data_IF_665107500450
#
_entry.id   IF_665107500450
#
_cell.length_a   1.000
_cell.length_b   1.000
_cell.length_c   1.000
_cell.angle_alpha   90.00
_cell.angle_beta   90.00
_cell.angle_gamma   90.00
#
_symmetry.space_group_name_H-M   'P 1'
#
loop_
_entity.id
_entity.type
_entity.pdbx_description
1 polymer ?
#
# COMPACT_ATOMS: atom_id res chain seq x y z
N UNK A 1 4.66 -29.44 22.80
CA UNK A 1 4.67 -27.69 22.62
C UNK A 1 6.13 -27.69 21.98
N UNK A 2 6.71 -27.50 20.82
CA UNK A 2 7.23 -27.63 20.40
C UNK A 2 7.07 -26.32 18.72
N UNK A 3 7.64 -25.53 18.70
CA UNK A 3 7.92 -24.37 18.06
C UNK A 3 7.48 -24.74 16.60
N UNK A 4 6.52 -23.41 16.08
CA UNK A 4 5.59 -23.12 15.06
C UNK A 4 6.67 -21.97 14.24
N UNK A 5 7.57 -21.22 14.47
CA UNK A 5 8.33 -19.97 14.45
C UNK A 5 8.98 -20.20 13.14
N UNK A 6 9.41 -21.26 12.09
CA UNK A 6 10.43 -21.79 11.11
C UNK A 6 9.93 -21.89 9.99
N UNK A 7 8.44 -22.32 9.96
CA UNK A 7 7.65 -22.62 8.41
C UNK A 7 7.13 -21.37 7.68
N UNK A 8 7.13 -20.05 8.67
CA UNK A 8 6.72 -18.91 7.67
C UNK A 8 7.94 -18.36 6.85
N UNK A 9 9.05 -18.55 7.09
CA UNK A 9 10.31 -17.70 6.65
C UNK A 9 10.45 -18.24 5.55
N UNK A 10 10.49 -19.37 4.67
CA UNK A 10 10.91 -20.48 3.89
C UNK A 10 10.41 -20.38 2.99
N UNK A 11 8.61 -19.70 2.17
CA UNK A 11 7.80 -19.25 1.47
C UNK A 11 8.60 -17.85 0.56
N UNK A 12 9.56 -17.29 1.20
CA UNK A 12 10.46 -15.93 0.96
C UNK A 12 11.60 -16.44 0.29
N UNK A 13 12.43 -17.77 0.70
CA UNK A 13 13.47 -17.76 0.10
C UNK A 13 13.58 -18.54 -1.57
N UNK A 14 12.52 -19.03 -2.00
CA UNK A 14 13.06 -20.13 -2.96
C UNK A 14 11.85 -19.58 -4.16
N UNK A 15 12.31 -18.47 -4.65
CA UNK A 15 12.46 -17.86 -6.50
C UNK A 15 13.22 -16.77 -6.57
N UNK A 16 14.67 -17.72 -6.33
CA UNK A 16 15.75 -16.90 -7.41
C UNK A 16 15.24 -17.10 -9.15
N UNK A 17 15.46 -16.76 -9.66
CA UNK A 17 16.53 -15.11 -9.52
C UNK A 17 16.14 -13.59 -10.22
N UNK A 18 16.16 -12.92 -9.46
CA UNK A 18 16.71 -11.21 -10.03
C UNK A 18 16.88 -10.60 -9.23
N UNK A 19 18.03 -9.64 -8.67
CA UNK A 19 17.96 -8.94 -7.22
C UNK A 19 17.16 -7.82 -7.88
N UNK A 20 16.25 -7.33 -7.09
CA UNK A 20 15.04 -6.31 -6.81
C UNK A 20 15.44 -5.88 -5.51
N UNK A 21 16.54 -5.05 -4.57
CA UNK A 21 16.28 -4.84 -3.40
C UNK A 21 15.30 -3.64 -2.94
N UNK A 22 14.21 -4.53 -2.63
CA UNK A 22 13.02 -3.86 -2.13
C UNK A 22 13.53 -3.56 -0.72
N UNK A 23 14.27 -2.75 -0.48
CA UNK A 23 14.72 -1.97 0.75
C UNK A 23 13.43 -1.28 1.54
N UNK A 24 12.93 -1.70 2.47
CA UNK A 24 11.64 -1.34 3.59
C UNK A 24 10.23 -0.86 3.04
N UNK A 25 9.85 -2.07 2.96
CA UNK A 25 8.14 -2.06 3.20
C UNK A 25 7.45 -2.17 4.44
N UNK A 26 7.28 -0.38 5.14
CA UNK A 26 6.82 -0.80 6.26
C UNK A 26 5.20 -0.82 6.37
N UNK A 27 5.04 -2.02 6.58
CA UNK A 27 3.61 -2.29 7.01
C UNK A 27 3.15 -1.44 8.62
N UNK A 28 2.92 -0.27 7.95
CA UNK A 28 1.90 0.55 8.85
C UNK A 28 0.69 0.28 10.13
N UNK A 29 1.26 -1.02 10.41
CA UNK A 29 0.23 -1.15 11.78
C UNK A 29 0.45 0.30 12.37
N UNK A 30 -1.34 0.26 13.01
CA UNK A 30 -1.28 1.78 13.82
C UNK A 30 -0.42 1.38 15.15
N UNK A 31 1.20 1.66 15.08
CA UNK A 31 2.15 1.66 15.84
C UNK A 31 1.81 3.28 16.65
N UNK A 32 0.85 2.75 17.93
CA UNK A 32 0.80 4.06 18.99
C UNK A 32 2.11 4.49 19.23
N UNK A 33 2.68 4.97 18.47
CA UNK A 33 4.04 6.27 18.90
C UNK A 33 3.64 6.72 20.48
N UNK A 34 4.25 6.41 21.57
CA UNK A 34 4.60 7.70 22.63
C UNK A 34 5.36 8.30 22.11
N UNK A 35 4.66 9.54 22.25
CA UNK A 35 5.51 11.34 22.15
C UNK A 35 5.68 11.85 23.87
N UNK A 36 5.75 10.71 24.36
CA UNK A 36 5.60 11.42 26.02
C UNK A 36 4.80 12.61 26.78
N UNK A 37 5.15 12.43 27.75
CA UNK A 37 3.67 13.46 28.35
C UNK A 37 4.20 15.03 28.75
N UNK A 38 3.61 15.86 28.53
CA UNK A 38 3.29 17.11 28.69
C UNK A 38 3.08 17.76 29.95
N UNK A 39 3.50 18.53 30.25
CA UNK A 39 2.92 19.09 31.86
C UNK A 39 1.52 19.98 30.91
N UNK A 40 0.66 20.53 31.43
CA UNK A 40 -0.10 21.36 31.42
C UNK A 40 0.07 22.56 31.87
N UNK A 41 0.02 24.05 31.05
CA UNK A 41 0.53 25.05 31.56
C UNK A 41 -0.77 26.10 31.98
N UNK A 42 -0.95 26.75 33.29
CA UNK A 42 -2.47 27.95 32.82
C UNK A 42 -1.70 29.06 32.60
N UNK A 43 -2.25 29.67 31.40
CA UNK A 43 -2.17 31.09 31.27
C UNK A 43 -3.83 32.37 31.26
N UNK A 44 -3.30 33.34 32.23
CA UNK A 44 -4.60 34.28 32.38
C UNK A 44 -5.22 33.38 33.28
N UNK A 45 -6.48 33.63 33.38
CA UNK A 45 -7.70 33.08 34.00
C UNK A 45 -8.22 31.91 33.74
N UNK A 46 -8.97 31.66 32.84
CA UNK A 46 -9.91 30.55 31.62
C UNK A 46 -8.97 30.07 30.75
N UNK A 47 -7.82 29.46 30.70
CA UNK A 47 -6.81 29.08 29.94
C UNK A 47 -5.89 28.00 30.32
N UNK A 48 -5.83 26.88 29.44
CA UNK A 48 -4.56 26.02 29.37
C UNK A 48 -3.80 25.80 28.74
N UNK A 49 -2.38 26.09 28.45
CA UNK A 49 -1.14 25.35 27.02
C UNK A 49 -1.13 24.21 27.39
N UNK A 50 -0.91 23.29 26.46
CA UNK A 50 0.13 22.15 26.28
C UNK A 50 0.79 22.19 25.58
N UNK A 51 2.46 22.09 25.32
CA UNK A 51 3.14 22.13 24.33
C UNK A 51 3.27 20.64 23.42
N UNK A 52 3.02 21.15 21.94
CA UNK A 52 3.06 19.53 21.34
C UNK A 52 4.44 19.11 20.78
N UNK A 53 4.06 18.05 20.77
CA UNK A 53 5.22 17.55 20.52
C UNK A 53 5.73 17.79 19.29
N UNK A 54 7.56 18.44 19.12
CA UNK A 54 8.05 18.89 17.80
C UNK A 54 8.22 18.33 16.83
N UNK A 55 8.43 16.98 16.88
CA UNK A 55 8.40 15.63 16.01
C UNK A 55 7.17 15.77 15.29
N UNK A 56 6.36 15.82 16.34
CA UNK A 56 4.77 15.45 15.95
C UNK A 56 4.25 16.69 14.56
N UNK A 57 3.97 17.86 15.47
CA UNK A 57 4.73 19.52 14.90
C UNK A 57 5.18 19.22 13.42
N UNK A 58 6.00 18.92 12.80
CA UNK A 58 6.97 18.88 11.65
C UNK A 58 6.11 17.75 10.89
N UNK A 59 5.97 16.73 11.53
CA UNK A 59 5.20 15.77 10.40
C UNK A 59 4.07 15.72 9.83
N UNK A 60 3.19 16.37 10.51
CA UNK A 60 2.05 17.11 10.21
C UNK A 60 2.04 18.36 9.43
N UNK A 61 2.95 18.72 9.42
CA UNK A 61 3.05 19.99 8.45
C UNK A 61 2.38 21.65 9.31
N UNK A 62 2.75 21.49 10.54
CA UNK A 62 2.37 22.46 11.49
C UNK A 62 2.84 23.42 11.46
N UNK A 63 2.20 25.01 11.26
CA UNK A 63 3.41 25.92 11.09
C UNK A 63 2.78 27.00 12.16
N UNK A 64 3.69 28.33 12.47
CA UNK A 64 3.27 29.37 12.90
C UNK A 64 1.85 30.27 12.84
N UNK A 65 0.86 30.18 13.60
CA UNK A 65 -0.64 30.70 12.64
C UNK A 65 -1.42 29.33 12.41
N UNK A 66 -1.41 28.23 12.18
CA UNK A 66 -2.02 27.20 11.44
C UNK A 66 -3.16 26.76 13.37
N UNK A 67 -4.19 26.24 12.74
CA UNK A 67 -5.34 25.94 14.14
C UNK A 67 -5.31 24.41 13.96
N UNK A 68 -5.24 23.97 15.65
CA UNK A 68 -5.69 22.50 15.84
C UNK A 68 -7.04 22.75 16.50
N UNK A 69 -8.05 21.88 15.77
CA UNK A 69 -9.33 21.41 16.21
C UNK A 69 -9.10 20.33 17.43
N UNK A 70 -9.87 20.22 18.52
CA UNK A 70 -9.75 19.82 19.83
C UNK A 70 -11.41 19.31 19.55
N UNK A 71 -11.47 17.47 19.85
CA UNK A 71 -12.86 16.98 19.49
C UNK A 71 -12.76 15.85 20.82
N UNK A 72 -13.42 16.39 21.88
CA UNK A 72 -13.68 15.23 22.76
C UNK A 72 -14.09 13.94 22.45
N UNK A 73 -13.61 12.88 22.80
CA UNK A 73 -14.09 11.47 22.30
C UNK A 73 -15.32 10.71 23.87
N UNK A 74 -15.81 9.92 23.62
CA UNK A 74 -17.26 9.65 24.58
C UNK A 74 -16.05 9.08 25.86
N UNK A 75 -14.91 8.73 26.02
CA UNK A 75 -14.12 8.33 27.10
C UNK A 75 -13.30 9.64 27.74
N UNK A 76 -13.78 10.73 27.03
CA UNK A 76 -12.97 11.66 27.72
C UNK A 76 -11.80 12.39 27.28
N UNK A 77 -11.20 11.58 26.21
CA UNK A 77 -10.06 11.53 25.70
C UNK A 77 -10.39 12.76 24.73
N UNK A 78 -8.77 13.51 24.14
CA UNK A 78 -9.14 14.57 23.69
C UNK A 78 -8.27 14.39 22.60
N UNK A 79 -8.75 14.10 21.11
CA UNK A 79 -8.63 14.13 20.04
C UNK A 79 -7.81 15.17 18.98
N UNK A 80 -6.57 15.45 18.80
CA UNK A 80 -6.12 16.77 18.18
C UNK A 80 -6.20 16.65 16.82
N UNK A 81 -6.72 17.23 16.30
CA UNK A 81 -6.45 17.49 14.49
C UNK A 81 -6.35 18.30 13.96
N UNK A 82 -4.60 18.61 13.54
CA UNK A 82 -4.64 19.86 12.23
C UNK A 82 -5.91 20.02 11.42
N UNK A 83 -5.94 21.33 11.88
CA UNK A 83 -6.72 22.17 10.90
C UNK A 83 -5.85 23.30 9.78
N UNK A 84 -6.17 22.36 8.59
CA UNK A 84 -5.37 22.76 7.31
C UNK A 84 -6.01 23.37 6.96
N UNK A 85 -6.00 25.20 7.41
CA UNK A 85 -6.06 26.43 6.63
C UNK A 85 -5.76 26.81 5.16
N UNK A 86 -3.96 25.67 4.85
CA UNK A 86 -3.85 25.76 3.44
C UNK A 86 -4.24 24.28 3.00
N UNK A 87 -5.42 24.20 2.36
CA UNK A 87 -5.07 22.54 1.46
C UNK A 87 -3.94 22.26 0.51
N UNK A 88 -3.23 22.95 0.73
CA UNK A 88 -2.35 22.91 -0.39
C UNK A 88 -1.15 21.84 0.36
N UNK A 89 -0.92 21.89 2.00
CA UNK A 89 -0.06 20.83 2.42
C UNK A 89 -0.67 19.94 3.60
N UNK A 90 -1.64 19.29 2.70
CA UNK A 90 -2.01 17.69 2.82
C UNK A 90 -0.90 17.45 1.39
N UNK A 91 0.49 17.01 2.00
CA UNK A 91 1.27 16.21 1.40
C UNK A 91 0.60 15.01 1.95
N UNK A 92 -0.46 14.41 1.27
CA UNK A 92 -0.36 12.75 1.17
C UNK A 92 0.67 12.62 0.57
N UNK A 93 1.74 11.60 1.13
CA UNK A 93 2.89 11.29 0.43
C UNK A 93 2.83 11.01 -0.90
N UNK A 94 3.37 11.72 -1.76
CA UNK A 94 2.72 11.43 -3.61
C UNK A 94 3.66 10.36 -3.51
N UNK A 95 2.77 8.65 -3.38
CA UNK A 95 3.00 7.70 -3.90
C UNK A 95 3.35 7.73 -5.19
N UNK A 96 5.01 8.47 -5.50
CA UNK A 96 5.62 8.12 -6.80
C UNK A 96 6.86 7.03 -6.49
N UNK A 97 6.26 6.56 -7.73
CA UNK A 97 7.56 5.09 -7.69
C UNK A 97 8.18 4.75 -8.97
N UNK A 98 9.54 4.39 -9.38
CA UNK A 98 10.94 3.93 -10.75
C UNK A 98 10.31 3.30 -10.73
N UNK A 99 10.35 2.42 -11.96
CA UNK A 99 10.54 1.26 -12.54
C UNK A 99 11.58 0.98 -13.60
N UNK A 100 12.46 0.34 -13.57
CA UNK A 100 13.19 0.06 -14.53
C UNK A 100 12.54 -1.03 -15.83
N UNK A 101 12.30 -1.22 -16.81
CA UNK A 101 12.57 -2.49 -17.92
C UNK A 101 14.06 -2.77 -18.41
N UNK A 102 14.45 -3.90 -17.83
CA UNK A 102 15.45 -4.93 -17.77
C UNK A 102 15.85 -5.40 -19.28
N UNK A 103 17.05 -5.35 -20.02
CA UNK A 103 17.36 -6.34 -21.25
C UNK A 103 16.98 -7.72 -20.67
N UNK A 104 15.78 -8.11 -21.64
CA UNK A 104 15.03 -9.74 -21.59
C UNK A 104 13.90 -9.69 -20.77
N UNK A 105 13.08 -8.44 -20.74
CA UNK A 105 11.76 -8.06 -20.29
C UNK A 105 11.05 -8.02 -21.16
N UNK A 106 9.83 -8.47 -21.14
CA UNK A 106 8.64 -8.69 -21.73
C UNK A 106 7.80 -7.23 -22.26
N UNK A 107 7.09 -6.96 -23.04
CA UNK A 107 6.30 -5.87 -22.56
C UNK A 107 4.80 -6.36 -21.41
N UNK A 108 4.53 -7.46 -21.50
CA UNK A 108 3.33 -7.77 -20.47
C UNK A 108 3.68 -7.76 -19.35
N UNK A 109 5.28 -8.04 -18.77
CA UNK A 109 6.08 -7.85 -17.84
C UNK A 109 5.88 -6.34 -17.44
N UNK A 110 5.65 -5.94 -18.27
CA UNK A 110 6.09 -4.17 -18.21
C UNK A 110 4.59 -3.87 -17.46
N UNK A 111 3.81 -4.06 -18.32
CA UNK A 111 2.01 -4.06 -17.83
C UNK A 111 1.51 -4.52 -16.47
N UNK A 112 2.00 -6.06 -16.55
CA UNK A 112 2.03 -6.39 -15.13
C UNK A 112 2.45 -5.83 -13.63
N UNK A 113 3.60 -5.16 -13.96
CA UNK A 113 4.19 -4.47 -12.80
C UNK A 113 4.02 -2.56 -12.76
N UNK A 114 3.20 -2.23 -13.73
CA UNK A 114 2.59 -1.32 -13.73
C UNK A 114 1.27 -1.22 -13.04
N UNK A 115 0.57 -2.34 -13.01
CA UNK A 115 -0.62 -3.13 -12.44
C UNK A 115 -0.43 -2.93 -11.08
N UNK A 116 0.45 -3.63 -10.37
CA UNK A 116 0.67 -3.96 -9.31
C UNK A 116 0.85 -2.80 -8.55
N UNK A 117 1.97 -1.71 -9.25
CA UNK A 117 1.72 -0.67 -8.42
C UNK A 117 0.75 0.44 -8.34
N UNK A 118 -0.32 0.13 -9.11
CA UNK A 118 -1.66 0.82 -9.48
C UNK A 118 -2.12 0.37 -8.31
N UNK A 119 -2.38 -0.76 -8.03
CA UNK A 119 -3.04 -1.70 -6.92
C UNK A 119 -2.48 -1.01 -5.67
N UNK A 120 -1.49 -1.12 -5.52
CA UNK A 120 -1.09 -0.58 -3.77
C UNK A 120 -1.34 0.98 -3.83
N UNK A 121 -1.63 1.98 -4.83
CA UNK A 121 -2.15 3.42 -4.81
C UNK A 121 -1.18 4.30 -5.36
N UNK A 122 -0.23 4.28 -6.22
CA UNK A 122 0.39 4.83 -6.65
C UNK A 122 -0.29 5.94 -7.46
N UNK A 123 0.37 7.10 -6.86
CA UNK A 123 0.08 8.49 -7.51
C UNK A 123 0.95 9.00 -8.99
N UNK A 124 1.75 8.25 -8.68
CA UNK A 124 2.87 8.67 -9.93
C UNK A 124 3.58 7.03 -10.37
N UNK A 125 3.74 6.57 -11.74
CA UNK A 125 4.83 5.54 -11.83
C UNK A 125 5.73 6.13 -13.44
N UNK A 126 6.69 6.31 -13.07
CA UNK A 126 7.70 6.28 -13.77
C UNK A 126 8.28 5.38 -14.28
N UNK A 127 8.51 4.82 -15.68
CA UNK A 127 9.05 4.32 -16.29
C UNK A 127 10.23 4.08 -17.43
N UNK A 128 11.32 3.84 -17.14
CA UNK A 128 12.91 3.69 -17.77
C UNK A 128 13.23 2.16 -18.20
N UNK A 129 13.96 2.45 -19.59
CA UNK A 129 14.67 1.58 -19.98
C UNK A 129 16.06 1.52 -19.44
N UNK A 130 16.26 0.65 -19.01
CA UNK A 130 17.79 0.27 -18.82
C UNK A 130 19.21 0.67 -20.57
N UNK A 131 18.26 0.09 -21.15
CA UNK A 131 19.18 0.02 -22.62
C UNK A 131 19.08 1.17 -23.92
N UNK A 132 19.62 1.55 -24.36
CA UNK A 132 19.67 2.63 -25.42
C UNK A 132 19.67 1.86 -26.85
N UNK A 133 18.18 0.61 -27.03
CA UNK A 133 17.88 0.05 -28.17
C UNK A 133 16.86 0.85 -28.12
N UNK A 134 16.65 2.03 -28.64
CA UNK A 134 15.71 2.96 -29.13
C UNK A 134 14.43 2.05 -30.15
N UNK A 135 14.81 1.08 -30.32
CA UNK A 135 13.66 0.34 -31.23
C UNK A 135 13.07 -0.79 -30.13
N UNK A 136 12.99 -1.20 -29.74
CA UNK A 136 12.27 -1.93 -28.60
C UNK A 136 11.58 -0.90 -27.42
N UNK A 137 12.20 0.23 -26.73
CA UNK A 137 11.17 1.08 -26.07
C UNK A 137 10.30 1.61 -27.00
N UNK A 138 10.17 1.79 -28.02
CA UNK A 138 8.31 1.66 -28.96
C UNK A 138 7.45 1.11 -28.67
N UNK A 139 7.74 -0.21 -29.34
CA UNK A 139 6.98 -1.34 -28.54
C UNK A 139 6.79 -1.37 -27.19
N UNK A 140 7.11 -1.37 -25.92
CA UNK A 140 6.74 -1.20 -24.78
C UNK A 140 6.20 -0.27 -24.54
N UNK A 141 6.37 1.19 -25.03
CA UNK A 141 5.98 2.29 -25.04
C UNK A 141 3.97 1.99 -25.34
N UNK A 142 3.96 1.64 -26.77
CA UNK A 142 3.03 1.56 -27.73
C UNK A 142 2.15 -0.14 -26.63
N UNK A 143 2.76 -0.92 -26.30
CA UNK A 143 1.92 -1.64 -25.16
C UNK A 143 1.76 -1.10 -23.44
N UNK A 144 2.76 -0.20 -23.22
CA UNK A 144 2.35 0.39 -21.60
C UNK A 144 1.14 1.29 -21.97
N UNK A 145 0.65 1.67 -23.55
CA UNK A 145 -0.37 3.40 -23.65
C UNK A 145 -1.46 2.92 -23.84
N UNK A 146 -1.97 1.53 -24.57
CA UNK A 146 -2.80 0.50 -24.76
C UNK A 146 -3.51 0.12 -22.90
N UNK A 147 -2.59 -0.59 -22.57
CA UNK A 147 -2.53 -1.17 -21.26
C UNK A 147 -3.13 0.31 -20.26
N UNK A 148 -2.88 1.20 -20.04
CA UNK A 148 -3.04 2.49 -19.17
C UNK A 148 -4.44 2.99 -19.45
N UNK A 149 -4.19 3.32 -21.06
CA UNK A 149 -6.14 3.76 -21.26
C UNK A 149 -6.67 2.48 -21.59
N UNK A 150 -6.66 1.25 -21.47
CA UNK A 150 -7.89 0.02 -21.37
C UNK A 150 -8.10 0.06 -20.06
N UNK A 151 -7.20 -0.08 -18.76
CA UNK A 151 -7.09 -1.07 -17.67
C UNK A 151 -6.88 -0.13 -16.85
N UNK A 152 -6.15 1.17 -16.75
CA UNK A 152 -6.01 1.87 -15.48
C UNK A 152 -6.63 3.26 -15.33
N UNK A 153 -8.13 2.91 -15.01
CA UNK A 153 -8.83 3.95 -14.59
C UNK A 153 -8.48 5.25 -13.66
N UNK A 154 -8.43 6.21 -14.56
CA UNK A 154 -8.13 7.65 -13.93
C UNK A 154 -6.43 7.71 -13.89
N UNK A 155 -6.17 7.22 -15.20
CA UNK A 155 -4.11 7.32 -15.34
C UNK A 155 -4.59 7.71 -16.69
N UNK A 156 -3.60 8.67 -16.91
CA UNK A 156 -2.55 9.15 -17.71
C UNK A 156 -1.48 9.34 -18.28
N UNK A 157 -0.94 9.55 -19.17
CA UNK A 157 0.42 9.35 -19.79
C UNK A 157 0.90 10.89 -19.48
N UNK A 158 1.72 11.55 -18.84
CA UNK A 158 1.71 13.16 -18.61
C UNK A 158 3.19 13.48 -19.18
N UNK A 159 3.96 12.38 -19.05
CA UNK A 159 5.29 12.72 -19.79
C UNK A 159 6.08 11.86 -20.22
N UNK A 160 6.81 11.76 -21.82
CA UNK A 160 7.10 10.85 -22.82
C UNK A 160 7.97 11.17 -23.41
N UNK A 161 9.75 10.67 -23.05
CA UNK A 161 10.28 10.98 -23.68
C UNK A 161 11.20 9.99 -24.73
N UNK A 162 12.57 10.17 -25.39
CA UNK A 162 12.64 9.12 -25.76
C UNK A 162 13.24 7.70 -25.05
N UNK A 163 13.40 7.65 -23.81
CA UNK A 163 13.59 6.60 -22.76
C UNK A 163 13.11 6.35 -21.19
N UNK A 164 11.81 7.38 -21.26
CA UNK A 164 10.90 7.55 -20.47
C UNK A 164 9.74 7.65 -20.57
N UNK A 165 9.15 7.29 -19.30
CA UNK A 165 7.41 7.29 -19.49
C UNK A 165 6.49 7.58 -17.90
N UNK A 166 6.27 9.04 -17.86
CA UNK A 166 5.79 8.57 -16.69
C UNK A 166 4.22 8.85 -16.56
N UNK A 167 3.42 8.05 -15.89
CA UNK A 167 1.69 7.62 -15.79
C UNK A 167 1.54 8.29 -14.48
N UNK A 168 0.37 9.16 -14.61
CA UNK A 168 -0.25 10.04 -12.84
C UNK A 168 -1.66 9.09 -13.03
N UNK A 169 -1.77 9.34 -11.69
CA UNK A 169 -3.40 8.58 -11.29
C UNK A 169 -3.76 9.35 -10.69
N UNK A 170 -4.89 9.88 -11.12
CA UNK A 170 -5.84 10.79 -10.47
C UNK A 170 -6.84 10.37 -10.00
N UNK A 171 -7.22 8.95 -10.01
CA UNK A 171 -8.45 8.48 -9.25
C UNK A 171 -7.66 7.34 -8.02
N UNK A 172 -8.00 8.36 -7.04
CA UNK A 172 -7.78 7.07 -5.67
C UNK A 172 -8.64 5.97 -5.58
N UNK A 173 -8.25 4.89 -5.79
CA UNK A 173 -9.23 3.82 -5.79
C UNK A 173 -9.06 3.69 -4.25
N UNK A 174 -10.30 3.43 -3.24
CA UNK A 174 -10.43 2.81 -1.97
C UNK A 174 -9.37 1.29 -1.83
N UNK A 175 -8.89 2.26 -0.70
CA UNK A 175 -7.46 1.28 -0.81
C UNK A 175 -8.12 -0.27 -0.42
N UNK A 176 -7.51 -1.46 -1.16
CA UNK A 176 -7.94 -2.68 -0.52
C UNK A 176 -7.33 -3.31 0.69
N UNK A 177 -8.18 -3.66 1.21
CA UNK A 177 -8.20 -3.67 3.01
C UNK A 177 -7.59 -5.09 3.15
N UNK A 178 -6.12 -4.90 3.15
CA UNK A 178 -5.27 -6.17 2.68
C UNK A 178 -5.62 -6.89 4.42
N UNK A 179 -6.19 -6.15 5.50
CA UNK A 179 -6.70 -6.93 6.41
C UNK A 179 -7.92 -8.18 6.06
N UNK A 180 -8.74 -7.29 6.03
CA UNK A 180 -9.93 -8.21 5.24
C UNK A 180 -9.92 -8.92 4.21
N UNK A 181 -9.28 -9.07 3.60
CA UNK A 181 -8.60 -10.69 2.28
C UNK A 181 -8.10 -11.27 2.74
N UNK A 182 -7.05 -11.21 3.51
CA UNK A 182 -6.48 -11.96 4.78
C UNK A 182 -7.36 -12.32 5.25
N UNK A 183 -8.22 -11.96 6.28
CA UNK A 183 -9.17 -12.41 7.14
C UNK A 183 -10.07 -13.17 6.51
N UNK A 184 -10.76 -13.49 5.06
CA UNK A 184 -11.35 -13.71 3.85
C UNK A 184 -10.58 -15.02 3.87
N UNK A 185 -9.19 -14.88 3.47
CA UNK A 185 -8.36 -16.05 3.09
C UNK A 185 -8.41 -17.31 4.30
N UNK A 186 -8.43 -16.63 5.67
CA UNK A 186 -8.13 -17.64 6.40
C UNK A 186 -9.59 -18.00 7.05
N UNK A 187 -10.59 -17.54 6.89
CA UNK A 187 -11.87 -17.70 7.22
C UNK A 187 -12.44 -19.31 5.68
N UNK A 188 -11.67 -18.86 4.54
CA UNK A 188 -12.16 -19.83 3.41
C UNK A 188 -11.38 -21.11 3.82
N UNK A 189 -9.81 -21.23 4.39
CA UNK A 189 -8.80 -21.70 4.70
C UNK A 189 -9.31 -23.18 5.49
N UNK A 190 -9.90 -22.25 6.76
CA UNK A 190 -10.54 -23.04 8.02
C UNK A 190 -11.78 -23.89 7.26
N UNK A 191 -12.38 -23.01 6.63
CA UNK A 191 -13.72 -24.15 6.41
C UNK A 191 -13.60 -25.16 5.33
N UNK A 192 -12.40 -24.80 4.31
CA UNK A 192 -12.01 -26.34 3.70
C UNK A 192 -11.50 -27.02 4.43
N UNK A 193 -10.72 -26.80 5.31
CA UNK A 193 -10.09 -27.76 6.18
C UNK A 193 -11.27 -28.59 6.92
N UNK A 194 -12.24 -27.97 7.93
CA UNK A 194 -13.49 -28.81 8.43
C UNK A 194 -14.17 -29.43 7.24
N UNK A 195 -14.33 -28.64 6.32
CA UNK A 195 -15.06 -29.91 5.31
C UNK A 195 -14.09 -31.01 4.91
N UNK A 196 -12.86 -30.77 4.01
CA UNK A 196 -12.29 -32.05 4.37
C UNK A 196 -12.13 -32.80 5.24
N UNK A 197 -12.56 -33.04 6.56
CA UNK A 197 -13.04 -33.88 7.65
C UNK A 197 -13.77 -34.34 7.44
N UNK A 198 -14.64 -33.71 7.67
CA UNK A 198 -16.02 -34.42 7.39
C UNK A 198 -16.69 -35.15 6.07
N UNK A 199 -15.50 -34.54 4.92
CA UNK A 199 -15.89 -35.66 3.33
C UNK A 199 -15.39 -36.95 4.23
N UNK A 200 -14.03 -36.83 4.89
CA UNK A 200 -13.51 -38.08 4.47
C UNK A 200 -14.31 -39.01 5.81
N UNK A 201 -14.73 -38.48 7.23
CA UNK A 201 -15.85 -38.88 8.28
C UNK A 201 -17.14 -39.74 7.33
N UNK A 202 -17.61 -38.67 6.82
CA UNK A 202 -18.83 -39.47 5.82
C UNK A 202 -18.48 -40.23 4.19
N UNK A 203 -17.26 -40.52 4.01
CA UNK A 203 -16.87 -40.81 2.52
C UNK A 203 -17.95 -40.13 2.04
N UNK A 204 -17.83 -38.69 1.95
CA UNK A 204 -19.33 -37.90 0.73
C UNK A 204 -18.02 -37.79 -0.55
N UNK A 205 -18.56 -38.50 -1.49
CA UNK A 205 -17.95 -37.98 -2.99
C UNK A 205 -18.08 -36.28 -3.23
N UNK A 206 -19.33 -35.73 -3.06
CA UNK A 206 -20.11 -34.47 -3.23
C UNK A 206 -18.88 -33.50 -2.48
N UNK A 207 -18.91 -33.54 -1.01
CA UNK A 207 -18.17 -32.88 -0.51
C UNK A 207 -16.48 -32.79 -0.56
N UNK A 208 -15.90 -34.11 -1.27
CA UNK A 208 -14.55 -33.99 -1.65
C UNK A 208 -14.33 -33.69 -2.63
N UNK A 209 -15.33 -33.52 -3.50
CA UNK A 209 -14.91 -32.65 -5.09
C UNK A 209 -15.06 -31.23 -4.67
N UNK A 210 -16.26 -30.90 -4.34
CA UNK A 210 -15.99 -29.39 -3.46
C UNK A 210 -15.20 -28.63 -3.15
N UNK A 211 -14.40 -29.89 -1.94
CA UNK A 211 -13.29 -29.10 -1.04
C UNK A 211 -11.68 -29.05 -2.32
N UNK A 212 -11.63 -30.17 -3.40
CA UNK A 212 -11.07 -30.06 -4.31
C UNK A 212 -10.93 -28.77 -5.21
N UNK A 213 -12.34 -28.09 -5.47
CA UNK A 213 -12.19 -26.81 -6.39
C UNK A 213 -12.39 -25.92 -5.84
N UNK A 214 -12.39 -25.37 -3.99
CA UNK A 214 -12.17 -24.59 -3.24
C UNK A 214 -10.39 -24.45 -3.08
N UNK A 215 -9.91 -25.29 -3.70
CA UNK A 215 -8.16 -25.11 -3.53
C UNK A 215 -7.35 -24.61 -4.83
N UNK A 216 -7.90 -24.68 -5.93
CA UNK A 216 -7.46 -23.98 -7.23
C UNK A 216 -7.70 -22.47 -7.39
#
# INVERSE_FOLDING_TARGET
>A
MLRFDKIVLQIIYIHGYASCEINELYIGGLMEKDLGCRRVQCTGRESYIITLPKKWVQNVGLTRGCEVTFKQLDDLSLLLTPRNTNRENRKFMVKEYWMVIEPGDDAQSACRKIKALYTVGADFIHVRLRDKDKNDFMNFKSAIKNFVREMLLGSEIIDETSNELTIQILVKHPEFPVEKAIRRMAVLALSADRDSLLAVEKMDKSLIRHVLSTCN
#
